data_IF_149494086466
#
_entry.id   IF_149494086466
#
_cell.length_a   1.000
_cell.length_b   1.000
_cell.length_c   1.000
_cell.angle_alpha   90.00
_cell.angle_beta   90.00
_cell.angle_gamma   90.00
#
_symmetry.space_group_name_H-M   'P 1'
#
loop_
_entity.id
_entity.type
_entity.pdbx_description
1 polymer ?
#
# COMPACT_ATOMS: atom_id res chain seq x y z
N UNK A 1 2.74 -6.24 2.48
CA UNK A 1 1.48 -5.91 1.22
C UNK A 1 1.05 -7.03 1.03
N UNK A 2 -0.32 -7.08 0.13
CA UNK A 2 -1.17 -8.03 -0.48
C UNK A 2 -1.14 -7.53 -1.89
N UNK A 3 -0.77 -8.31 -2.69
CA UNK A 3 -0.75 -8.65 -3.99
C UNK A 3 -1.65 -9.38 -4.78
N UNK A 4 -2.53 -8.83 -5.80
CA UNK A 4 -3.14 -9.30 -6.86
C UNK A 4 -2.66 -9.19 -8.07
N UNK A 5 -2.16 -9.74 -9.21
CA UNK A 5 -1.51 -9.71 -10.36
C UNK A 5 -2.22 -10.76 -11.16
N UNK A 6 -2.63 -10.65 -12.25
CA UNK A 6 -3.22 -11.57 -13.46
C UNK A 6 -1.85 -12.13 -14.32
N UNK A 7 -1.85 -13.25 -15.29
CA UNK A 7 -1.28 -13.40 -16.37
C UNK A 7 -0.78 -12.36 -17.42
N UNK A 8 -1.61 -10.88 -17.52
CA UNK A 8 -1.43 -9.86 -18.30
C UNK A 8 -1.24 -8.77 -17.60
N UNK A 9 -0.30 -8.46 -16.51
CA UNK A 9 0.47 -7.85 -15.66
C UNK A 9 -0.42 -6.83 -14.79
N UNK A 10 -1.92 -7.12 -14.92
CA UNK A 10 -2.91 -6.25 -14.12
C UNK A 10 -2.19 -6.18 -12.75
N UNK A 11 -2.09 -5.59 -11.87
CA UNK A 11 -2.01 -5.67 -10.43
C UNK A 11 -2.48 -4.47 -9.98
N UNK A 12 -3.08 -5.04 -8.49
CA UNK A 12 -3.58 -4.29 -7.55
C UNK A 12 -3.04 -5.07 -6.35
N UNK A 13 -2.59 -4.01 -4.83
CA UNK A 13 -1.84 -3.94 -4.25
C UNK A 13 -2.57 -3.70 -2.89
N UNK A 14 -2.57 -4.02 -1.66
CA UNK A 14 -3.00 -3.45 -0.61
C UNK A 14 -1.53 -3.21 0.41
N UNK A 15 -1.26 -2.09 0.84
CA UNK A 15 -0.01 -2.35 1.93
C UNK A 15 -0.89 -1.52 3.24
N UNK A 16 -0.37 -2.55 3.97
CA UNK A 16 -0.52 -2.46 5.37
C UNK A 16 0.39 -1.74 6.69
N UNK A 17 0.08 -0.91 7.49
CA UNK A 17 0.78 -0.72 8.52
C UNK A 17 -0.13 -1.17 9.83
N UNK A 18 -0.12 -2.10 10.22
CA UNK A 18 0.11 -2.36 11.50
C UNK A 18 0.53 -2.22 12.77
N UNK A 19 0.98 -0.91 12.57
CA UNK A 19 2.03 -0.38 13.68
C UNK A 19 0.61 0.99 14.82
N UNK A 20 0.19 0.60 15.74
CA UNK A 20 -0.94 1.32 16.18
C UNK A 20 -0.62 3.03 16.58
N UNK A 21 0.34 2.87 16.93
CA UNK A 21 1.12 4.10 17.34
C UNK A 21 2.02 5.21 16.22
N UNK A 22 2.96 3.86 15.11
CA UNK A 22 3.47 5.32 14.48
C UNK A 22 3.40 5.05 12.73
N UNK A 23 3.68 6.10 12.37
CA UNK A 23 3.56 6.25 11.04
C UNK A 23 4.84 5.38 10.58
N UNK A 24 4.64 4.59 9.54
CA UNK A 24 6.03 3.93 8.63
C UNK A 24 6.07 4.32 6.68
N UNK A 25 7.21 4.42 6.79
CA UNK A 25 7.99 4.26 5.15
C UNK A 25 8.30 3.46 5.53
N UNK A 26 7.75 2.63 3.91
CA UNK A 26 7.53 1.39 3.58
C UNK A 26 8.35 1.25 2.29
N UNK A 27 9.11 0.82 1.54
CA UNK A 27 10.06 0.22 0.16
C UNK A 27 8.58 -0.42 -0.45
N UNK A 28 7.93 -0.23 -1.47
CA UNK A 28 7.51 -1.53 -2.10
C UNK A 28 7.18 -1.18 -3.85
N UNK A 29 8.12 -1.96 -4.97
CA UNK A 29 8.15 -1.97 -5.91
C UNK A 29 9.32 -0.64 -6.36
N UNK A 30 10.11 -0.58 -5.85
CA UNK A 30 11.22 0.71 -5.76
C UNK A 30 10.48 2.22 -5.52
N UNK A 31 9.83 2.11 -4.76
CA UNK A 31 8.83 3.17 -4.31
C UNK A 31 8.74 3.06 -2.73
N UNK A 32 8.51 4.49 -2.37
CA UNK A 32 8.36 4.68 -1.39
C UNK A 32 7.00 5.21 -0.75
N UNK A 33 6.36 4.81 -0.06
CA UNK A 33 4.96 5.10 0.75
C UNK A 33 4.90 5.10 2.17
N UNK A 34 4.46 6.50 2.55
CA UNK A 34 4.11 6.56 3.78
C UNK A 34 3.03 6.23 4.52
N UNK A 35 2.51 5.41 5.47
CA UNK A 35 1.57 4.86 5.48
C UNK A 35 1.24 5.29 7.27
N UNK A 36 0.06 6.29 7.41
CA UNK A 36 -0.23 6.29 8.76
C UNK A 36 -0.26 5.12 9.72
N UNK A 37 -0.34 5.49 10.92
CA UNK A 37 -0.47 3.97 12.23
C UNK A 37 -1.78 3.79 11.86
N UNK A 38 -1.74 2.27 11.66
CA UNK A 38 -3.32 1.41 11.95
C UNK A 38 -3.99 2.05 10.36
N UNK A 39 -3.04 1.51 9.46
CA UNK A 39 -4.00 1.90 8.24
C UNK A 39 -3.66 1.22 6.66
N UNK A 40 -4.26 0.92 6.12
CA UNK A 40 -4.32 0.42 4.70
C UNK A 40 -4.43 1.35 3.58
N UNK A 41 -3.24 1.44 2.74
CA UNK A 41 -3.36 2.30 1.86
C UNK A 41 -3.47 1.01 -0.04
N UNK A 42 -4.66 1.82 -0.40
CA UNK A 42 -4.63 0.82 -2.02
C UNK A 42 -4.25 1.10 -3.21
N UNK A 43 -3.79 0.85 -3.82
CA UNK A 43 -3.25 0.54 -5.09
C UNK A 43 -3.63 0.10 -6.18
N UNK A 44 -4.64 0.52 -6.95
CA UNK A 44 -5.57 -0.21 -8.26
C UNK A 44 -4.19 -1.04 -9.32
N UNK A 45 -3.14 -0.15 -9.46
CA UNK A 45 -2.09 -0.20 -9.88
C UNK A 45 -0.93 -0.41 -9.34
N UNK A 46 -0.72 -0.76 -8.51
CA UNK A 46 0.48 -1.51 -7.54
C UNK A 46 1.51 -0.22 -7.73
N UNK A 47 0.96 1.11 -7.91
CA UNK A 47 1.90 2.23 -8.31
C UNK A 47 1.23 3.38 -7.56
N UNK A 48 0.21 3.94 -7.55
CA UNK A 48 -0.19 4.75 -6.89
C UNK A 48 -1.47 4.42 -5.60
N UNK A 49 -1.45 5.39 -4.64
CA UNK A 49 -2.13 5.27 -3.82
C UNK A 49 -3.62 6.05 -4.22
N UNK A 50 -4.38 5.46 -4.36
CA UNK A 50 -6.00 5.71 -4.51
C UNK A 50 -6.47 6.25 -3.38
N UNK A 51 -6.59 5.57 -2.10
CA UNK A 51 -7.14 5.80 -1.20
C UNK A 51 -6.60 4.94 -0.20
N UNK A 52 -6.39 5.56 1.22
CA UNK A 52 -5.99 4.91 2.75
C UNK A 52 -6.78 5.01 3.66
N UNK A 53 -7.09 4.37 4.45
CA UNK A 53 -7.94 4.19 5.33
C UNK A 53 -8.16 5.37 6.54
N UNK A 54 -6.59 5.71 6.79
CA UNK A 54 -6.56 6.85 8.05
C UNK A 54 -6.02 8.02 7.41
N UNK A 55 -6.58 8.30 6.12
CA UNK A 55 -6.46 9.64 5.67
C UNK A 55 -7.33 10.33 4.81
#
# INVERSE_FOLDING_TARGET
>A
AHIYEDETGKCSAFIANMDDQSEKAVSFRNLSYVLPAWSVSILPDCRNVVFNTAK
#
